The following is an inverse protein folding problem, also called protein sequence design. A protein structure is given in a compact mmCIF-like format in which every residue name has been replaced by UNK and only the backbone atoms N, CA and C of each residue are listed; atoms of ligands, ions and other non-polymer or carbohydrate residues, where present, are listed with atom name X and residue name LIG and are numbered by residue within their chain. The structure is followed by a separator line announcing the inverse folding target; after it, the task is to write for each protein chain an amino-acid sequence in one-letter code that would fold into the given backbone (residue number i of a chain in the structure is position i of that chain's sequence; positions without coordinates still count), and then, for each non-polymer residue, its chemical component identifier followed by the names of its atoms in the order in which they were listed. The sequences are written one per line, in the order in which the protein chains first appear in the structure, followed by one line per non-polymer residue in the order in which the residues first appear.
data_IF_326707763650
#
_entry.id   IF_326707763650
#
_cell.length_a   1.000
_cell.length_b   1.000
_cell.length_c   1.000
_cell.angle_alpha   90.00
_cell.angle_beta   90.00
_cell.angle_gamma   90.00
#
_symmetry.space_group_name_H-M   'P 1'
#
loop_
_entity.id
_entity.type
_entity.pdbx_description
1 polymer ?
#
# COMPACT_ATOMS: atom_id res chain seq x y z
N UNK A 1 -6.50 10.81 14.43
CA UNK A 1 -7.22 10.99 12.61
C UNK A 1 -6.86 10.97 11.80
N UNK A 2 -5.22 10.50 11.47
CA UNK A 2 -4.21 11.50 10.35
C UNK A 2 -4.28 10.18 9.42
N UNK A 3 -4.42 9.00 9.65
CA UNK A 3 -4.70 7.89 8.89
C UNK A 3 -5.27 7.64 7.64
N UNK A 4 -6.37 8.33 7.76
CA UNK A 4 -7.44 8.52 6.11
C UNK A 4 -6.80 10.01 5.26
N UNK A 5 -6.03 10.88 5.30
CA UNK A 5 -5.67 11.90 4.98
C UNK A 5 -4.29 11.40 4.03
N UNK A 6 -4.75 11.35 2.76
CA UNK A 6 -3.95 11.05 1.31
C UNK A 6 -3.34 12.06 0.51
N UNK A 7 -2.23 11.84 -0.03
CA UNK A 7 -1.94 13.05 -0.55
C UNK A 7 -2.40 12.65 -2.07
N UNK A 8 -2.72 11.50 -2.29
CA UNK A 8 -2.88 10.49 -3.42
C UNK A 8 -5.06 11.39 -3.68
N UNK A 9 -5.39 12.17 -5.07
CA UNK A 9 -6.60 12.47 -5.20
C UNK A 9 -7.61 11.38 -4.99
N UNK A 10 -7.92 11.05 -4.14
CA UNK A 10 -9.13 9.95 -3.88
C UNK A 10 -10.34 10.27 -3.65
N UNK A 11 -11.62 9.80 -4.48
CA UNK A 11 -12.74 10.33 -3.64
C UNK A 11 -13.15 9.63 -2.47
N UNK A 12 -13.90 10.40 -1.78
CA UNK A 12 -14.54 10.07 -0.08
C UNK A 12 -14.85 8.51 -0.54
N UNK A 13 -15.61 8.13 -1.93
CA UNK A 13 -16.49 6.80 -2.07
C UNK A 13 -15.05 5.68 -1.95
N UNK A 14 -14.30 5.98 -2.73
CA UNK A 14 -12.72 5.45 -2.32
C UNK A 14 -12.20 5.20 -1.37
N UNK A 15 -11.54 6.22 -0.87
CA UNK A 15 -11.44 6.50 0.38
C UNK A 15 -12.27 5.35 1.87
N UNK A 16 -13.62 5.18 1.55
CA UNK A 16 -14.43 4.48 2.30
C UNK A 16 -14.42 2.51 2.01
N UNK A 17 -14.43 2.41 1.10
CA UNK A 17 -14.24 1.38 0.37
C UNK A 17 -12.43 0.78 0.68
N UNK A 18 -11.24 1.73 0.41
CA UNK A 18 -10.10 1.30 0.92
C UNK A 18 -10.10 0.95 2.62
N UNK A 19 -10.86 1.65 3.65
CA UNK A 19 -11.13 1.40 4.73
C UNK A 19 -11.73 0.36 5.35
N UNK A 20 -12.81 0.21 4.34
CA UNK A 20 -13.79 -1.42 4.51
C UNK A 20 -12.96 -2.27 4.43
N UNK A 21 -12.11 -2.74 3.17
CA UNK A 21 -11.61 -3.76 2.81
C UNK A 21 -10.17 -4.12 3.15
N UNK A 22 -9.32 -2.86 2.58
CA UNK A 22 -7.92 -3.36 1.90
C UNK A 22 -6.87 -2.61 3.08
N UNK A 23 -7.29 -1.71 3.64
CA UNK A 23 -6.21 -0.96 4.59
C UNK A 23 -6.13 -2.27 6.11
N UNK A 24 -4.96 -1.89 6.26
CA UNK A 24 -4.89 -2.83 7.20
C UNK A 24 -5.71 -2.74 8.58
N UNK A 25 -5.84 -3.25 9.69
CA UNK A 25 -6.69 -3.25 10.84
C UNK A 25 -5.77 -3.98 12.09
N UNK A 26 -5.75 -2.74 13.42
CA UNK A 26 -5.28 -3.66 14.40
C UNK A 26 -6.82 -5.27 14.33
N UNK A 27 -6.37 -5.89 15.91
CA UNK A 27 -7.16 -7.02 16.20
C UNK A 27 -8.81 -6.13 16.70
N UNK A 28 -9.18 -5.05 16.85
CA UNK A 28 -10.01 -4.15 17.61
C UNK A 28 -10.79 -3.84 16.37
N UNK A 29 -9.98 -4.16 15.19
CA UNK A 29 -10.86 -3.36 13.88
C UNK A 29 -10.47 -1.94 13.78
N UNK A 30 -9.87 -1.11 13.98
CA UNK A 30 -9.10 0.44 14.07
C UNK A 30 -8.21 -0.15 12.86
N UNK A 31 -8.65 0.98 11.79
CA UNK A 31 -7.48 1.60 10.11
C UNK A 31 -5.90 2.34 11.14
N UNK A 32 -5.40 1.09 10.74
CA UNK A 32 -3.69 0.92 11.20
C UNK A 32 -2.81 1.29 10.00
N UNK A 33 -3.14 2.02 8.50
CA UNK A 33 -2.22 2.09 7.63
C UNK A 33 -3.21 3.14 6.48
N UNK A 34 -2.38 3.80 6.24
CA UNK A 34 -2.82 4.80 4.98
C UNK A 34 -2.89 4.15 4.10
N UNK A 35 -3.63 4.85 3.03
CA UNK A 35 -3.95 4.26 1.52
C UNK A 35 -2.50 4.27 0.55
N UNK A 36 -1.31 5.49 0.73
CA UNK A 36 -0.25 5.60 -0.03
C UNK A 36 0.29 4.11 0.98
N UNK A 37 0.53 3.87 1.91
CA UNK A 37 0.95 2.93 2.62
C UNK A 37 0.48 1.19 2.02
N UNK A 38 -0.41 1.36 2.02
CA UNK A 38 -1.08 -0.07 1.29
C UNK A 38 -0.79 0.34 -0.10
N UNK A 39 -0.90 0.78 -1.13
CA UNK A 39 0.00 0.77 -2.45
C UNK A 39 1.40 0.35 -2.72
N UNK A 40 2.12 1.12 -1.71
CA UNK A 40 3.49 0.97 -1.21
C UNK A 40 4.09 -0.54 -1.23
N UNK A 41 3.12 -1.05 -0.28
CA UNK A 41 2.64 -2.47 0.14
C UNK A 41 2.84 -3.63 -1.10
N UNK A 42 1.68 -3.47 -1.92
CA UNK A 42 1.48 -3.86 -2.97
C UNK A 42 2.27 -3.81 -3.97
N UNK A 43 3.00 -2.58 -3.97
CA UNK A 43 4.41 -2.27 -5.10
C UNK A 43 5.60 -3.01 -5.09
N UNK A 44 5.93 -3.14 -3.29
CA UNK A 44 7.26 -4.07 -2.96
C UNK A 44 6.57 -5.37 -3.64
N UNK A 45 5.13 -5.75 -2.70
CA UNK A 45 5.16 -7.21 -3.39
C UNK A 45 5.26 -8.16 -4.72
N UNK A 46 4.57 -7.00 -5.46
CA UNK A 46 5.00 -7.19 -6.67
C UNK A 46 6.70 -7.48 -7.39
N UNK A 47 7.07 -6.71 -6.99
CA UNK A 47 8.67 -5.86 -7.60
C UNK A 47 9.80 -7.01 -6.75
N UNK A 48 9.75 -7.92 -5.58
CA UNK A 48 9.85 -8.30 -4.79
C UNK A 48 9.81 -10.15 -6.11
N UNK A 49 8.89 -10.35 -6.53
CA UNK A 49 8.83 -11.59 -7.63
C UNK A 49 9.97 -11.17 -8.46
N UNK A 50 10.24 -10.26 -8.87
CA UNK A 50 11.37 -10.18 -9.82
C UNK A 50 12.63 -10.53 -9.29
N UNK A 51 13.14 -10.65 -8.17
CA UNK A 51 14.26 -11.27 -7.84
C UNK A 51 14.21 -12.95 -7.72
N UNK A 52 13.13 -13.42 -8.50
CA UNK A 52 13.18 -14.65 -8.50
C UNK A 52 13.60 -15.14 -10.07
N UNK A 53 13.60 -13.78 -11.02
CA UNK A 53 13.55 -14.03 -12.25
C UNK A 53 14.99 -13.23 -12.85
N UNK A 54 15.55 -13.08 -11.79
CA UNK A 54 17.11 -12.09 -12.34
C UNK A 54 17.61 -10.99 -11.66
N UNK A 55 16.78 -10.30 -11.79
CA UNK A 55 16.08 -8.87 -11.32
C UNK A 55 18.06 -9.00 -9.52
N UNK A 56 18.38 -7.66 -9.77
CA UNK A 56 19.22 -7.14 -8.83
C UNK A 56 18.09 -6.58 -7.40
N UNK A 57 18.68 -6.57 -6.06
CA UNK A 57 18.05 -5.76 -5.40
C UNK A 57 17.58 -4.38 -5.76
N UNK A 58 18.73 -3.45 -5.96
CA UNK A 58 18.98 -2.47 -6.78
C UNK A 58 17.43 -1.84 -7.59
N UNK A 59 17.80 -3.15 -8.85
CA UNK A 59 16.69 -3.04 -9.84
C UNK A 59 15.32 -3.03 -9.25
N UNK A 60 15.01 -3.83 -8.28
CA UNK A 60 13.92 -4.61 -7.78
C UNK A 60 13.34 -2.70 -6.74
N UNK A 61 14.05 -2.18 -6.15
CA UNK A 61 14.26 -1.15 -5.11
C UNK A 61 13.28 -0.29 -6.14
N UNK A 62 14.15 0.10 -7.32
CA UNK A 62 13.44 1.49 -8.24
C UNK A 62 12.00 1.15 -8.54
N UNK A 63 11.53 -0.28 -8.52
CA UNK A 63 10.16 -0.62 -8.98
C UNK A 63 8.99 -0.32 -8.08
N UNK A 64 9.51 -0.09 -6.75
CA UNK A 64 8.57 0.13 -5.46
C UNK A 64 8.23 1.56 -5.40
N UNK A 65 9.05 2.57 -5.77
CA UNK A 65 8.11 3.63 -5.22
C UNK A 65 7.87 4.49 -6.45
#
# INVERSE_FOLDING_TARGET
MDVLRSALNLTDNALKVLQKRYLKKDEEGNVTEKPEDMFRRVARAVAAADLNYGSSPEEVGVLED
#
